data_IF_885177928998
#
_entry.id   IF_885177928998
#
_cell.length_a   1.000
_cell.length_b   1.000
_cell.length_c   1.000
_cell.angle_alpha   90.00
_cell.angle_beta   90.00
_cell.angle_gamma   90.00
#
_symmetry.space_group_name_H-M   'P 1'
#
loop_
_entity.id
_entity.type
_entity.pdbx_description
1 polymer ?
#
# COMPACT_ATOMS: atom_id res chain seq x y z
N UNK A 1 10.97 2.08 8.23
CA UNK A 1 10.64 0.65 7.90
C UNK A 1 11.95 0.94 6.56
N UNK A 2 12.92 -0.19 6.86
CA UNK A 2 14.20 0.09 5.82
C UNK A 2 13.74 -0.18 4.37
N UNK A 3 12.26 -1.02 3.95
CA UNK A 3 12.00 -1.09 2.77
C UNK A 3 11.67 0.19 2.41
N UNK A 4 11.00 1.24 3.23
CA UNK A 4 10.45 2.44 2.57
C UNK A 4 11.37 3.28 2.53
N UNK A 5 12.83 3.50 3.08
CA UNK A 5 13.24 4.33 3.06
C UNK A 5 14.04 4.47 1.65
N UNK A 6 14.23 3.00 1.09
CA UNK A 6 14.77 2.78 -0.12
C UNK A 6 13.79 3.03 -1.44
N UNK A 7 12.74 2.96 -1.04
CA UNK A 7 11.87 2.95 -2.14
C UNK A 7 11.10 3.83 -2.49
N UNK A 8 10.99 5.12 -3.00
CA UNK A 8 10.10 6.08 -3.23
C UNK A 8 8.30 5.76 -3.52
N UNK A 9 7.51 5.51 -2.45
CA UNK A 9 6.47 5.13 -2.69
C UNK A 9 5.29 6.48 -2.48
N UNK A 10 4.93 7.15 -2.96
CA UNK A 10 3.90 8.48 -3.10
C UNK A 10 2.36 8.14 -2.27
N UNK A 11 2.29 9.00 -1.14
CA UNK A 11 0.77 8.52 -0.27
C UNK A 11 1.32 7.61 0.55
N UNK A 12 2.63 7.14 1.06
CA UNK A 12 3.22 6.25 2.17
C UNK A 12 2.37 6.75 3.31
N UNK A 13 2.33 8.21 3.73
CA UNK A 13 2.19 8.16 5.38
C UNK A 13 0.39 7.63 5.42
N UNK A 14 0.18 7.38 4.50
CA UNK A 14 -1.62 7.12 4.43
C UNK A 14 -2.18 6.07 3.81
N UNK A 15 -0.85 5.09 3.91
CA UNK A 15 -1.38 3.95 2.37
C UNK A 15 -2.78 2.86 3.30
N UNK A 16 -3.55 2.56 2.21
CA UNK A 16 -4.60 2.09 2.02
C UNK A 16 -5.07 1.56 1.10
N UNK A 17 -5.58 0.45 0.59
CA UNK A 17 -5.76 0.18 -1.11
C UNK A 17 -4.89 1.25 -2.32
N UNK A 18 -3.95 1.40 -2.14
CA UNK A 18 -3.15 2.39 -2.95
C UNK A 18 -1.99 1.47 -3.26
N UNK A 19 -0.66 2.29 -3.81
CA UNK A 19 0.84 1.36 -4.50
C UNK A 19 0.85 0.50 -3.85
N UNK A 20 1.00 0.03 -2.57
CA UNK A 20 1.73 -0.93 -1.44
C UNK A 20 0.69 -2.37 -2.12
N UNK A 21 -0.33 -1.85 -1.77
CA UNK A 21 -1.51 -3.14 -1.83
C UNK A 21 -1.99 -3.03 -3.46
N UNK A 22 -1.88 -2.61 -3.83
CA UNK A 22 -2.73 -2.83 -5.30
C UNK A 22 -1.35 -3.15 -6.28
N UNK A 23 0.03 -2.46 -5.87
CA UNK A 23 1.24 -3.38 -6.68
C UNK A 23 1.62 -5.15 -6.14
N UNK A 24 0.90 -4.85 -4.85
CA UNK A 24 1.14 -6.67 -4.64
C UNK A 24 0.49 -7.45 -5.16
N UNK A 25 -0.99 -6.84 -5.51
CA UNK A 25 -2.06 -7.57 -6.32
C UNK A 25 -1.61 -7.80 -7.16
N UNK A 26 -0.65 -6.86 -8.53
CA UNK A 26 -0.80 -7.11 -9.24
C UNK A 26 0.85 -8.06 -9.91
N UNK A 27 1.70 -7.82 -8.77
CA UNK A 27 2.38 -8.87 -9.37
C UNK A 27 1.96 -10.26 -8.53
N UNK A 28 1.12 -10.72 -7.39
CA UNK A 28 0.88 -12.18 -7.02
C UNK A 28 -0.65 -12.07 -7.93
N UNK A 29 -1.74 -11.62 -8.89
CA UNK A 29 -2.91 -11.82 -9.32
C UNK A 29 -3.21 -11.13 -10.30
N UNK A 30 -2.49 -10.76 -10.88
CA UNK A 30 -2.76 -9.44 -12.19
C UNK A 30 -3.93 -9.16 -12.55
N UNK A 31 -4.65 -11.16 -12.90
CA UNK A 31 -6.20 -10.94 -13.74
C UNK A 31 -7.24 -10.37 -12.74
N UNK A 32 -7.07 -10.27 -11.09
CA UNK A 32 -7.82 -9.94 -10.31
C UNK A 32 -7.69 -7.82 -10.10
N UNK A 33 -7.05 -7.55 -11.23
CA UNK A 33 -6.62 -6.12 -10.63
C UNK A 33 -6.85 -5.39 -12.01
N UNK A 34 -8.22 -4.42 -11.87
CA UNK A 34 -9.01 -3.49 -12.83
C UNK A 34 -8.24 -2.22 -13.24
N UNK A 35 -7.17 -1.86 -13.41
CA UNK A 35 -6.45 -0.82 -13.77
C UNK A 35 -7.49 0.52 -14.13
N UNK A 36 -8.52 -0.01 -14.87
CA UNK A 36 -9.29 0.73 -15.82
C UNK A 36 -10.43 1.49 -14.85
N UNK A 37 -10.75 0.60 -13.19
CA UNK A 37 -11.64 1.58 -12.65
C UNK A 37 -10.85 2.22 -11.73
N UNK A 38 -9.54 2.14 -11.78
CA UNK A 38 -8.69 3.35 -10.55
C UNK A 38 -9.39 4.62 -11.43
N UNK A 39 -9.43 5.55 -9.89
CA UNK A 39 -9.39 6.53 -9.95
C UNK A 39 -8.66 7.51 -9.66
N UNK A 40 -8.44 8.60 -9.58
CA UNK A 40 -7.34 9.54 -8.97
C UNK A 40 -8.37 10.34 -8.11
N UNK A 41 -7.66 9.99 -6.61
CA UNK A 41 -8.32 9.92 -5.56
C UNK A 41 -6.85 11.22 -4.48
N UNK A 42 -7.66 11.92 -3.59
CA UNK A 42 -7.05 13.04 -3.41
C UNK A 42 -6.15 12.44 -2.06
N UNK A 43 -6.87 11.49 -1.57
CA UNK A 43 -6.36 10.87 -0.23
C UNK A 43 -7.07 11.59 0.79
N UNK A 44 -6.87 10.97 2.22
CA UNK A 44 -7.83 11.13 3.09
C UNK A 44 -6.58 12.14 4.18
N UNK A 45 -7.28 13.49 5.18
CA UNK A 45 -6.48 14.48 5.63
C UNK A 45 -6.01 13.67 6.83
N UNK A 46 -4.62 13.91 6.93
CA UNK A 46 -4.00 13.14 8.25
C UNK A 46 -4.36 13.77 9.46
N UNK A 47 -4.46 13.16 10.14
CA UNK A 47 -4.66 13.72 11.35
C UNK A 47 -4.33 12.98 12.76
N UNK A 48 -3.86 14.00 13.46
CA UNK A 48 -3.17 12.84 15.14
C UNK A 48 -4.41 12.33 16.14
N UNK A 49 -5.29 12.14 16.03
CA UNK A 49 -6.42 11.65 16.51
C UNK A 49 -7.84 11.52 15.90
N UNK A 50 -8.44 10.22 15.73
CA UNK A 50 -9.99 9.97 15.60
C UNK A 50 -11.16 10.23 16.36
N UNK A 51 -11.71 11.47 15.39
CA UNK A 51 -12.86 11.86 15.80
C UNK A 51 -14.30 11.03 15.51
N UNK A 52 -15.39 11.18 16.27
CA UNK A 52 -16.34 10.70 15.95
C UNK A 52 -17.34 11.61 16.11
N UNK A 53 -18.48 11.90 15.46
CA UNK A 53 -18.18 11.15 13.98
C UNK A 53 -17.07 11.46 13.05
N UNK A 54 -16.53 11.35 12.08
CA UNK A 54 -15.98 11.46 11.12
C UNK A 54 -16.12 12.83 10.23
N UNK A 55 -15.52 13.76 10.29
CA UNK A 55 -15.64 15.01 9.54
C UNK A 55 -16.15 14.62 7.94
N UNK A 56 -17.06 15.13 7.32
CA UNK A 56 -17.28 15.14 5.70
C UNK A 56 -15.67 15.56 5.20
N UNK A 57 -15.65 14.51 3.97
CA UNK A 57 -14.50 14.50 3.23
C UNK A 57 -12.94 14.51 3.86
N UNK A 58 -12.91 13.72 5.67
CA UNK A 58 -11.75 13.76 6.11
C UNK A 58 -11.17 12.38 5.32
N UNK A 59 -12.15 10.97 4.64
CA UNK A 59 -11.70 10.09 4.11
C UNK A 59 -12.50 9.78 2.67
N UNK A 60 -11.72 10.18 1.45
CA UNK A 60 -12.71 9.74 0.66
C UNK A 60 -13.66 8.88 0.28
N UNK A 61 -14.62 9.47 -0.49
CA UNK A 61 -15.69 7.87 -0.79
C UNK A 61 -15.53 6.69 -1.32
N UNK A 62 -14.17 6.53 -1.65
CA UNK A 62 -13.93 5.35 -2.47
C UNK A 62 -13.06 4.48 -1.47
N UNK A 63 -13.51 4.72 -0.23
CA UNK A 63 -12.55 4.07 0.83
C UNK A 63 -10.54 4.26 0.82
N UNK A 64 -10.56 4.13 -0.23
CA UNK A 64 -9.10 4.40 -0.62
C UNK A 64 -8.51 5.75 -0.09
N UNK A 65 -7.23 5.54 0.87
CA UNK A 65 -6.47 6.50 1.55
C UNK A 65 -5.89 7.50 0.53
N UNK A 66 -4.98 7.41 -0.50
CA UNK A 66 -3.89 7.84 -0.80
C UNK A 66 -4.22 7.45 -2.92
N UNK A 67 -3.43 7.65 -3.67
CA UNK A 67 -3.32 7.33 -4.99
C UNK A 67 -2.88 5.92 -4.97
N UNK A 68 -3.38 5.27 -6.16
CA UNK A 68 -2.89 3.61 -6.91
C UNK A 68 -2.16 3.72 -7.74
N UNK A 69 -2.81 4.82 -8.58
CA UNK A 69 -2.03 5.39 -9.53
C UNK A 69 -0.74 5.04 -10.35
N UNK A 70 0.12 5.41 -9.25
CA UNK A 70 1.84 5.11 -9.38
C UNK A 70 2.21 3.20 -9.21
N UNK A 71 1.08 2.30 -8.90
CA UNK A 71 1.14 0.74 -8.56
C UNK A 71 1.71 0.56 -10.05
N UNK A 72 2.30 -1.05 -9.47
CA UNK A 72 3.54 -1.96 -10.74
C UNK A 72 3.27 -3.07 -9.85
N UNK A 73 3.43 -4.02 -11.17
CA UNK A 73 3.50 -5.43 -10.51
C UNK A 73 5.58 -5.75 -10.30
N UNK A 74 6.12 -4.80 -10.39
CA UNK A 74 7.27 -4.49 -10.44
C UNK A 74 7.36 -3.97 -8.84
N UNK A 75 6.93 -3.11 -8.56
CA UNK A 75 7.06 -2.57 -6.69
C UNK A 75 6.42 -3.46 -6.44
N UNK A 76 5.18 -4.71 -6.79
CA UNK A 76 4.82 -5.45 -6.50
C UNK A 76 5.90 -6.59 -5.58
N UNK A 77 6.67 -6.85 -7.02
CA UNK A 77 8.17 -7.63 -6.93
C UNK A 77 8.84 -7.15 -5.62
N UNK A 78 9.64 -6.30 -5.86
CA UNK A 78 10.27 -5.60 -4.90
C UNK A 78 9.60 -5.66 -3.35
N UNK A 79 8.29 -5.28 -3.35
CA UNK A 79 7.96 -5.36 -1.69
C UNK A 79 7.90 -6.82 -1.17
N UNK A 80 7.29 -7.93 -1.93
CA UNK A 80 7.18 -9.17 -2.00
C UNK A 80 8.63 -9.64 -1.25
N UNK A 81 9.62 -9.57 -2.07
CA UNK A 81 10.82 -10.36 -2.08
C UNK A 81 11.67 -9.48 -0.63
N UNK A 82 11.20 -8.44 -0.41
CA UNK A 82 12.10 -7.67 0.92
C UNK A 82 11.32 -8.49 1.81
N UNK A 83 10.06 -8.49 2.40
CA UNK A 83 9.10 -8.95 3.36
C UNK A 83 9.46 -10.52 3.26
N UNK A 84 9.34 -11.20 2.55
CA UNK A 84 9.87 -12.45 2.23
C UNK A 84 11.75 -12.36 2.70
N UNK A 85 12.53 -12.05 2.26
CA UNK A 85 13.77 -12.03 3.11
C UNK A 85 13.95 -11.57 4.45
N UNK A 86 13.12 -10.73 5.00
CA UNK A 86 12.76 -10.12 6.57
C UNK A 86 12.12 -11.36 6.85
N UNK A 87 11.41 -12.06 6.58
CA UNK A 87 10.11 -13.26 7.41
C UNK A 87 11.69 -14.51 7.13
N UNK A 88 12.26 -14.75 6.47
CA UNK A 88 12.87 -15.88 6.50
C UNK A 88 14.43 -15.67 7.64
N UNK A 89 14.83 -14.24 7.73
CA UNK A 89 16.05 -14.10 8.52
C UNK A 89 15.11 -14.00 10.14
N UNK A 90 13.50 -13.67 10.11
CA UNK A 90 13.31 -13.38 11.66
C UNK A 90 12.65 -15.38 11.92
N UNK A 91 12.29 -15.58 11.05
CA UNK A 91 12.13 -17.65 11.12
C UNK A 91 13.33 -18.51 11.25
N UNK A 92 14.17 -18.43 10.43
CA UNK A 92 15.28 -19.05 10.39
C UNK A 92 15.76 -19.78 11.66
N UNK A 93 16.01 -19.05 12.63
CA UNK A 93 16.21 -19.53 13.96
C UNK A 93 15.46 -20.18 14.77
N UNK A 94 14.38 -20.43 14.14
CA UNK A 94 13.31 -21.13 14.91
C UNK A 94 13.04 -22.70 13.94
N UNK A 95 13.57 -23.05 13.09
CA UNK A 95 13.48 -23.80 11.73
C UNK A 95 14.71 -24.61 11.90
N UNK A 96 14.22 -25.64 12.53
CA UNK A 96 16.05 -26.56 12.62
C UNK A 96 15.53 -27.95 11.27
#
# INVERSE_FOLDING_TARGET
DAVFDQIPFPGWALEHAAVTETSLMMYFAPDLVHEERMVDTKGAIPCCYIKYPIEKDAIPGTGVLATAYSSSAEKGKILSDAVLKRLIDILTPYCS
#
